data_IF_829541662850
#
_entry.id   IF_829541662850
#
_cell.length_a   1.000
_cell.length_b   1.000
_cell.length_c   1.000
_cell.angle_alpha   90.00
_cell.angle_beta   90.00
_cell.angle_gamma   90.00
#
_symmetry.space_group_name_H-M   'P 1'
#
loop_
_entity.id
_entity.type
_entity.pdbx_description
1 polymer ?
#
# COMPACT_ATOMS: atom_id res chain seq x y z
N UNK A 1 -6.53 -18.37 9.39
CA UNK A 1 -7.22 -16.58 9.16
C UNK A 1 -8.24 -16.54 10.11
N UNK A 2 -7.90 -15.79 12.14
CA UNK A 2 -9.30 -15.98 12.56
C UNK A 2 -9.68 -15.09 12.79
N UNK A 3 -10.96 -14.91 11.93
CA UNK A 3 -12.02 -13.96 12.18
C UNK A 3 -12.54 -13.57 13.35
N UNK A 4 -12.26 -12.04 13.75
CA UNK A 4 -12.36 -11.19 14.77
C UNK A 4 -13.71 -10.51 14.44
N UNK A 5 -14.62 -10.83 15.29
CA UNK A 5 -16.18 -10.25 14.91
C UNK A 5 -16.47 -8.82 15.77
N UNK A 6 -15.42 -8.33 16.31
CA UNK A 6 -15.40 -7.20 17.33
C UNK A 6 -16.40 -6.23 17.08
N UNK A 7 -17.73 -6.82 17.96
CA UNK A 7 -19.27 -6.82 18.14
C UNK A 7 -19.25 -7.60 20.21
N UNK A 8 -19.86 -6.32 20.69
CA UNK A 8 -20.67 -6.92 21.75
C UNK A 8 -21.57 -8.07 21.94
N UNK A 9 -21.98 -9.10 22.64
CA UNK A 9 -22.73 -10.00 22.00
C UNK A 9 -23.38 -10.29 23.44
N UNK A 10 -24.64 -11.10 23.35
CA UNK A 10 -25.70 -11.28 24.72
C UNK A 10 -26.00 -12.71 24.45
N UNK A 11 -25.53 -13.06 25.73
CA UNK A 11 -25.51 -14.50 25.95
C UNK A 11 -26.18 -15.18 27.64
N UNK A 12 -27.37 -15.78 27.87
CA UNK A 12 -27.96 -15.70 28.53
C UNK A 12 -28.50 -14.63 29.27
N UNK A 13 -28.39 -13.28 29.11
CA UNK A 13 -28.89 -11.72 29.70
C UNK A 13 -27.38 -11.12 30.21
N UNK A 14 -26.38 -12.14 29.99
CA UNK A 14 -24.67 -11.51 30.51
C UNK A 14 -24.79 -10.64 28.60
N UNK A 15 -24.12 -9.74 29.13
CA UNK A 15 -23.34 -8.57 28.15
C UNK A 15 -22.10 -9.28 28.08
N UNK A 16 -21.57 -9.35 26.59
CA UNK A 16 -20.04 -9.93 26.57
C UNK A 16 -19.65 -9.36 25.43
N UNK A 17 -18.31 -8.59 26.13
CA UNK A 17 -17.53 -7.82 25.02
C UNK A 17 -16.61 -8.62 24.23
N UNK A 18 -15.97 -8.39 23.41
CA UNK A 18 -15.34 -8.83 21.96
C UNK A 18 -13.83 -9.31 22.61
N UNK A 19 -13.51 -8.68 23.75
CA UNK A 19 -12.38 -9.18 24.64
C UNK A 19 -12.65 -10.08 25.38
N UNK A 20 -13.94 -10.73 25.60
CA UNK A 20 -13.87 -11.82 26.52
C UNK A 20 -14.60 -12.96 25.70
N UNK A 21 -13.97 -12.89 24.68
CA UNK A 21 -14.67 -14.05 24.36
C UNK A 21 -13.42 -14.24 22.73
N UNK A 22 -13.11 -13.03 22.15
CA UNK A 22 -12.34 -13.08 20.67
C UNK A 22 -10.69 -13.59 21.35
N UNK A 23 -10.04 -13.98 21.01
CA UNK A 23 -8.23 -14.51 21.03
C UNK A 23 -7.38 -12.98 20.29
N UNK A 24 -6.44 -12.51 21.03
CA UNK A 24 -6.04 -11.22 20.58
C UNK A 24 -5.26 -11.57 19.90
N UNK A 25 -5.16 -11.39 18.01
CA UNK A 25 -4.23 -11.73 17.26
C UNK A 25 -2.88 -11.31 17.98
N UNK A 26 -2.03 -12.77 17.67
CA UNK A 26 -0.72 -12.62 18.10
C UNK A 26 -0.14 -11.53 17.70
N UNK A 27 0.57 -10.61 18.67
CA UNK A 27 1.03 -9.49 18.28
C UNK A 27 2.24 -9.69 17.20
N UNK A 28 2.53 -9.22 16.17
CA UNK A 28 3.69 -9.29 14.83
C UNK A 28 4.55 -9.42 15.71
N UNK A 29 5.33 -9.91 16.34
CA UNK A 29 6.60 -9.48 17.50
C UNK A 29 7.61 -8.80 16.39
N UNK A 30 7.74 -9.51 14.87
CA UNK A 30 8.85 -8.85 14.58
C UNK A 30 8.12 -8.57 12.97
N UNK A 31 7.58 -6.90 12.69
CA UNK A 31 7.68 -6.65 11.40
C UNK A 31 8.64 -7.38 10.13
N UNK A 32 8.44 -7.52 8.97
CA UNK A 32 8.64 -8.76 8.35
C UNK A 32 10.11 -8.11 7.65
N UNK A 33 9.81 -6.59 7.75
CA UNK A 33 11.19 -5.49 7.55
C UNK A 33 12.28 -5.49 9.08
N UNK A 34 12.01 -6.27 10.02
CA UNK A 34 13.13 -6.01 11.31
C UNK A 34 14.34 -7.17 10.72
N UNK A 35 14.24 -7.99 9.96
CA UNK A 35 15.61 -8.63 9.33
C UNK A 35 15.93 -8.37 7.91
N UNK A 36 14.98 -7.51 7.51
CA UNK A 36 15.63 -6.69 6.38
C UNK A 36 15.88 -4.85 6.18
N UNK A 37 16.49 -4.64 7.77
CA UNK A 37 16.98 -3.37 7.82
C UNK A 37 18.38 -2.98 6.47
N UNK A 38 18.75 -4.06 6.41
CA UNK A 38 20.17 -3.75 5.62
C UNK A 38 19.77 -4.25 4.10
N UNK A 39 18.49 -4.59 3.57
CA UNK A 39 18.06 -5.13 2.44
C UNK A 39 17.68 -3.67 1.79
N UNK A 40 18.68 -2.72 1.54
CA UNK A 40 18.43 -1.36 1.10
C UNK A 40 18.89 -1.55 -0.68
N UNK A 41 18.30 -1.74 -1.75
CA UNK A 41 18.31 -2.08 -3.07
C UNK A 41 18.95 -0.19 -3.28
N UNK A 42 19.86 0.08 -2.78
CA UNK A 42 21.15 1.61 -3.30
C UNK A 42 21.27 1.42 -5.02
N UNK A 43 21.02 2.38 -5.37
CA UNK A 43 21.92 2.46 -7.01
C UNK A 43 22.59 3.24 -6.82
N UNK A 44 24.04 2.72 -7.10
CA UNK A 44 25.23 3.11 -7.15
C UNK A 44 25.18 4.56 -8.08
N UNK A 45 24.24 4.96 -8.96
CA UNK A 45 24.06 5.92 -9.53
C UNK A 45 22.64 6.02 -10.03
N UNK A 46 22.18 6.90 -9.81
CA UNK A 46 20.57 7.13 -9.83
C UNK A 46 20.59 7.19 -11.22
N UNK A 47 19.53 6.75 -11.91
CA UNK A 47 18.71 6.95 -12.87
C UNK A 47 18.95 8.10 -13.22
N UNK A 48 19.23 8.67 -14.69
CA UNK A 48 19.26 10.60 -15.16
C UNK A 48 17.93 10.91 -14.67
N UNK A 49 17.75 12.19 -14.22
CA UNK A 49 16.60 13.07 -14.14
C UNK A 49 15.77 13.14 -15.69
N UNK A 50 14.45 12.58 -15.46
CA UNK A 50 13.81 12.57 -16.68
C UNK A 50 12.75 13.75 -16.34
N UNK A 51 12.13 13.92 -17.28
CA UNK A 51 11.03 15.09 -17.13
C UNK A 51 10.00 14.49 -15.97
N UNK A 52 9.45 13.91 -15.75
CA UNK A 52 8.86 13.16 -14.88
C UNK A 52 9.69 11.95 -13.98
N UNK A 53 9.13 12.29 -12.76
CA UNK A 53 9.24 11.26 -11.80
C UNK A 53 7.89 10.65 -10.75
N UNK A 54 7.70 9.44 -10.65
CA UNK A 54 6.82 8.92 -10.41
C UNK A 54 7.37 8.55 -8.68
N UNK A 55 6.85 8.63 -7.85
CA UNK A 55 6.89 8.28 -6.28
C UNK A 55 5.79 7.52 -6.29
N UNK A 56 5.73 6.17 -6.07
CA UNK A 56 4.71 4.88 -5.85
C UNK A 56 4.71 4.62 -4.42
N UNK A 57 3.74 3.67 -3.72
CA UNK A 57 3.43 3.31 -2.54
C UNK A 57 2.81 2.38 -2.43
N UNK A 58 2.54 1.06 -1.65
CA UNK A 58 1.55 0.25 -1.32
C UNK A 58 1.72 0.28 -0.25
N UNK A 59 0.42 0.40 0.17
CA UNK A 59 0.32 0.21 1.69
C UNK A 59 -0.89 -1.13 2.35
N UNK A 60 -0.83 -1.64 3.20
CA UNK A 60 -1.86 -2.32 3.98
C UNK A 60 -2.10 -2.50 5.57
N UNK A 61 -3.37 -2.38 5.51
CA UNK A 61 -4.08 -1.68 6.73
C UNK A 61 -4.85 -3.21 6.89
N UNK A 62 -5.61 -3.26 8.22
CA UNK A 62 -6.14 -4.49 8.80
C UNK A 62 -7.30 -5.10 8.22
N UNK A 63 -7.92 -3.95 7.40
CA UNK A 63 -9.12 -4.10 6.87
C UNK A 63 -9.19 -3.46 4.95
N UNK A 64 -7.89 -3.24 4.36
CA UNK A 64 -7.82 -2.46 3.96
C UNK A 64 -6.41 -2.50 2.97
N UNK A 65 -6.18 -2.64 1.49
CA UNK A 65 -5.07 -2.56 1.00
C UNK A 65 -4.79 -1.32 -0.66
N UNK A 66 -4.05 -0.45 -0.12
CA UNK A 66 -3.91 0.32 -1.16
C UNK A 66 -2.55 0.58 -1.74
N UNK A 67 -2.72 1.76 -3.03
CA UNK A 67 -1.69 1.82 -3.81
C UNK A 67 -1.57 3.16 -4.06
N UNK A 68 -1.12 4.09 -4.16
CA UNK A 68 -0.76 5.27 -4.80
C UNK A 68 0.35 5.87 -5.25
N UNK A 69 0.25 7.13 -6.80
CA UNK A 69 1.30 7.47 -6.97
C UNK A 69 0.95 9.13 -6.74
N UNK A 70 2.56 10.23 -6.67
CA UNK A 70 2.42 10.88 -7.19
C UNK A 70 3.66 11.30 -8.36
N UNK A 71 3.22 11.95 -9.31
CA UNK A 71 3.82 12.31 -10.81
C UNK A 71 4.91 13.56 -10.65
N UNK A 72 5.59 13.73 -10.45
CA UNK A 72 6.24 15.32 -10.10
C UNK A 72 6.65 15.57 -11.46
N UNK A 73 7.00 16.95 -12.20
CA UNK A 73 7.74 16.89 -13.31
C UNK A 73 8.82 18.15 -12.46
N UNK A 74 9.97 18.58 -13.52
CA UNK A 74 10.62 19.20 -13.11
C UNK A 74 10.16 20.99 -12.43
N UNK A 75 8.89 20.70 -12.51
CA UNK A 75 8.27 22.03 -12.71
C UNK A 75 7.43 22.50 -11.28
N UNK A 76 7.03 20.81 -10.95
CA UNK A 76 5.66 20.99 -9.78
C UNK A 76 5.55 19.13 -9.92
N UNK A 77 4.05 19.33 -9.33
CA UNK A 77 3.17 18.44 -8.87
C UNK A 77 2.64 18.34 -10.27
N UNK A 78 2.68 16.96 -11.16
CA UNK A 78 1.97 16.82 -12.28
C UNK A 78 0.47 16.16 -12.07
N UNK A 79 0.49 15.03 -11.53
CA UNK A 79 -0.88 14.02 -10.90
C UNK A 79 -0.82 13.43 -9.96
N UNK A 80 -1.71 13.17 -9.64
CA UNK A 80 -1.68 11.87 -8.20
C UNK A 80 -2.97 10.99 -8.54
N UNK A 81 -2.90 9.87 -8.32
CA UNK A 81 -3.59 8.48 -8.32
C UNK A 81 -3.17 7.12 -7.14
N UNK A 82 -4.54 6.77 -6.54
CA UNK A 82 -5.25 6.13 -5.59
C UNK A 82 -5.82 5.52 -6.21
N UNK A 83 -5.92 4.14 -5.80
CA UNK A 83 -6.29 2.57 -6.17
C UNK A 83 -6.73 1.57 -4.66
N UNK A 84 -7.68 0.66 -4.49
CA UNK A 84 -7.47 0.12 -3.34
C UNK A 84 -7.55 -1.48 -4.23
N UNK A 85 -7.19 -2.34 -3.61
CA UNK A 85 -7.26 -3.98 -3.93
C UNK A 85 -8.13 -4.72 -2.51
N UNK A 86 -8.55 -5.89 -3.54
CA UNK A 86 -9.22 -6.36 -2.23
C UNK A 86 -8.36 -7.26 -1.24
N UNK A 87 -8.79 -7.25 0.12
CA UNK A 87 -8.11 -7.66 1.20
C UNK A 87 -7.09 -8.72 0.86
N UNK A 88 -7.41 -9.92 0.45
CA UNK A 88 -6.68 -10.76 0.21
C UNK A 88 -5.61 -10.32 -0.23
N UNK A 89 -5.28 -9.73 -1.04
CA UNK A 89 -4.02 -8.81 -1.56
C UNK A 89 -2.71 -8.55 -0.74
N UNK A 90 -1.33 -8.75 -1.30
CA UNK A 90 -0.28 -8.18 -0.45
C UNK A 90 -0.04 -7.04 -0.68
N UNK A 91 1.04 -6.09 -0.04
CA UNK A 91 1.39 -4.78 -0.05
C UNK A 91 2.31 -5.25 -1.34
N UNK A 92 3.27 -6.33 -1.37
CA UNK A 92 3.98 -6.37 -3.14
C UNK A 92 2.93 -6.53 -3.65
N UNK A 93 1.92 -6.65 -4.14
CA UNK A 93 0.85 -7.11 -5.24
C UNK A 93 0.39 -5.13 -5.47
N UNK A 94 0.11 -4.35 -4.68
CA UNK A 94 -0.45 -3.20 -4.27
C UNK A 94 1.05 -1.80 -5.27
N UNK A 95 2.36 -2.73 -4.85
CA UNK A 95 3.11 -1.82 -5.07
C UNK A 95 3.17 -2.22 -6.49
N UNK A 96 3.08 -3.27 -7.32
CA UNK A 96 3.32 -3.93 -8.52
C UNK A 96 2.29 -2.96 -9.30
N UNK A 97 0.94 -3.56 -8.98
CA UNK A 97 -0.31 -2.49 -9.52
C UNK A 97 -0.28 -1.07 -9.22
N UNK A 98 0.61 -0.18 -8.65
CA UNK A 98 0.84 1.08 -8.54
C UNK A 98 2.29 1.69 -10.04
N UNK A 99 2.78 0.52 -9.76
CA UNK A 99 4.43 0.50 -10.94
C UNK A 99 3.38 0.42 -12.68
N UNK A 100 2.51 -0.65 -12.72
CA UNK A 100 2.19 -0.59 -13.93
C UNK A 100 1.57 0.39 -14.35
N UNK A 101 0.59 1.27 -13.15
CA UNK A 101 -0.64 2.31 -13.51
C UNK A 101 0.20 3.45 -13.55
N UNK A 102 1.23 3.79 -13.21
CA UNK A 102 2.39 4.96 -13.47
C UNK A 102 2.88 4.55 -14.76
N UNK A 103 3.33 3.80 -15.41
CA UNK A 103 4.04 3.53 -16.35
C UNK A 103 2.61 3.71 -17.80
N UNK A 104 2.02 3.40 -17.29
CA UNK A 104 0.48 3.67 -18.12
C UNK A 104 -0.19 4.96 -18.11
N UNK A 105 0.05 6.19 -16.96
CA UNK A 105 0.15 7.37 -17.14
C UNK A 105 0.98 7.94 -17.78
N UNK A 106 2.15 7.66 -17.84
CA UNK A 106 3.27 8.24 -18.15
C UNK A 106 3.54 8.18 -19.65
N UNK A 107 2.62 6.59 -19.85
CA UNK A 107 2.75 6.76 -21.69
C UNK A 107 1.97 7.57 -22.31
N UNK A 108 0.87 8.28 -21.79
CA UNK A 108 -0.23 8.59 -22.03
C UNK A 108 0.02 10.18 -22.02
N UNK A 109 1.32 10.94 -21.18
CA UNK A 109 1.43 11.79 -21.13
C UNK A 109 2.51 12.36 -21.97
N UNK A 110 3.00 11.18 -22.56
CA UNK A 110 4.17 11.45 -23.92
C UNK A 110 3.88 11.43 -25.28
N UNK A 111 2.53 11.24 -24.87
CA UNK A 111 1.85 10.98 -26.20
C UNK A 111 0.93 12.47 -26.66
N UNK A 112 0.79 12.87 -25.67
CA UNK A 112 -0.04 14.53 -25.60
C UNK A 112 1.07 15.48 -25.88
N UNK A 113 2.51 14.91 -25.65
CA UNK A 113 3.91 16.37 -25.23
C UNK A 113 4.42 16.21 -26.93
N UNK A 114 3.61 15.52 -28.12
CA UNK A 114 4.16 15.63 -29.25
C UNK A 114 3.37 16.66 -30.56
N UNK A 115 2.41 17.68 -29.81
CA UNK A 115 1.85 18.42 -30.57
C UNK A 115 2.21 19.96 -29.79
#
# INVERSE_FOLDING_TARGET
MILQLKKTTMYNDIIFNPQDYEEKPPKYNRHPALGLHNLHCNLDKPPPSTEFTAYTDGSKIENKVGSGVTIKTKTGLHSEWQGYLQLQNRVYQAELVVILNSIMQLRVLNADSIH
#
